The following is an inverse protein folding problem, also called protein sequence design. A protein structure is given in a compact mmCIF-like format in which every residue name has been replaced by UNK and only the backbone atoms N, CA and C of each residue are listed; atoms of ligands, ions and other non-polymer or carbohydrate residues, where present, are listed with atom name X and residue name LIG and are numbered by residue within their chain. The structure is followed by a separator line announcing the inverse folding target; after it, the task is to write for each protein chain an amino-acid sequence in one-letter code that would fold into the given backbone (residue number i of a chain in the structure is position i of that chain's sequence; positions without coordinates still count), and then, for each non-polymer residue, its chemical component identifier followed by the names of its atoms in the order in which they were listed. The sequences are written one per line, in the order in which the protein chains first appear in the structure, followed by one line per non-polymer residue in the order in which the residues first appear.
data_IF_280044716004
#
_entry.id   IF_280044716004
#
_cell.length_a   1.000
_cell.length_b   1.000
_cell.length_c   1.000
_cell.angle_alpha   90.00
_cell.angle_beta   90.00
_cell.angle_gamma   90.00
#
_symmetry.space_group_name_H-M   'P 1'
#
loop_
_entity.id
_entity.type
_entity.pdbx_description
1 polymer ?
#
# COMPACT_ATOMS: atom_id res chain seq x y z
N UNK A 1 -12.62 36.18 -2.34
CA UNK A 1 -12.68 35.18 -3.30
C UNK A 1 -13.92 34.72 -4.43
N UNK A 2 -13.75 35.39 -5.13
CA UNK A 2 -14.77 35.46 -6.43
C UNK A 2 -15.08 34.45 -6.28
N UNK A 3 -16.88 33.99 -6.34
CA UNK A 3 -17.61 32.72 -6.43
C UNK A 3 -17.72 32.21 -8.06
N UNK A 4 -17.27 33.39 -9.09
CA UNK A 4 -16.75 32.96 -10.59
C UNK A 4 -15.26 32.10 -10.72
N UNK A 5 -14.93 32.43 -9.44
CA UNK A 5 -13.62 31.30 -9.77
C UNK A 5 -13.52 30.10 -9.22
N UNK A 6 -14.45 29.91 -8.03
CA UNK A 6 -14.78 28.64 -7.68
C UNK A 6 -15.09 27.40 -8.64
N UNK A 7 -14.60 26.40 -9.08
CA UNK A 7 -15.19 25.47 -9.94
C UNK A 7 -15.32 24.30 -8.96
N UNK A 8 -15.74 23.53 -9.38
CA UNK A 8 -16.02 22.57 -8.29
C UNK A 8 -15.84 21.08 -9.09
N UNK A 9 -15.11 20.44 -8.71
CA UNK A 9 -14.26 19.49 -9.59
C UNK A 9 -15.04 17.88 -9.21
N UNK A 10 -15.38 17.03 -10.15
CA UNK A 10 -15.98 16.29 -10.23
C UNK A 10 -15.41 14.90 -9.29
N UNK A 11 -16.16 14.17 -8.74
CA UNK A 11 -15.74 12.83 -8.20
C UNK A 11 -15.00 11.79 -8.78
N UNK A 12 -15.13 12.00 -10.44
CA UNK A 12 -14.42 10.81 -10.83
C UNK A 12 -13.00 11.80 -11.37
N UNK A 13 -12.83 13.03 -11.35
CA UNK A 13 -11.64 14.38 -11.48
C UNK A 13 -11.06 14.13 -10.31
N UNK A 14 -11.90 13.91 -9.05
CA UNK A 14 -10.48 13.43 -8.00
C UNK A 14 -9.67 12.56 -8.19
N UNK A 15 -10.17 11.55 -8.56
CA UNK A 15 -8.68 10.41 -9.14
C UNK A 15 -7.52 10.86 -9.75
N UNK A 16 -7.46 12.10 -10.55
CA UNK A 16 -6.24 12.78 -11.27
C UNK A 16 -5.65 13.21 -10.19
N UNK A 17 -6.00 14.09 -9.04
CA UNK A 17 -5.11 14.46 -8.00
C UNK A 17 -4.82 13.25 -7.27
N UNK A 18 -5.32 12.10 -6.88
CA UNK A 18 -4.21 10.84 -6.45
C UNK A 18 -3.13 10.68 -6.90
N UNK A 19 -1.89 10.76 -6.03
CA UNK A 19 -1.09 10.13 -6.93
C UNK A 19 -0.77 9.21 -6.59
N UNK A 20 -1.13 8.14 -7.11
CA UNK A 20 -0.09 6.68 -7.40
C UNK A 20 1.38 6.78 -6.81
N UNK A 21 1.53 5.88 -5.97
CA UNK A 21 3.03 5.65 -5.25
C UNK A 21 3.65 4.59 -6.79
N UNK A 22 4.80 4.78 -6.98
CA UNK A 22 5.06 3.67 -7.90
C UNK A 22 5.48 2.58 -6.65
N UNK A 23 4.95 1.33 -7.05
CA UNK A 23 5.02 -0.01 -6.73
C UNK A 23 6.13 -1.22 -7.66
N UNK A 24 6.04 -1.99 -7.04
CA UNK A 24 7.26 -3.27 -7.53
C UNK A 24 6.34 -4.63 -6.92
N UNK A 25 6.30 -5.26 -7.39
CA UNK A 25 6.01 -7.03 -6.98
C UNK A 25 7.33 -7.88 -6.70
N UNK A 26 7.38 -7.79 -5.60
CA UNK A 26 8.51 -9.36 -4.93
C UNK A 26 8.16 -10.41 -5.46
N UNK A 27 8.95 -10.66 -6.03
CA UNK A 27 8.76 -12.64 -6.61
C UNK A 27 9.45 -13.27 -5.68
N UNK A 28 10.11 -13.20 -4.46
CA UNK A 28 10.33 -14.19 -3.67
C UNK A 28 11.92 -14.28 -4.12
N UNK A 29 12.65 -14.01 -4.82
CA UNK A 29 13.61 -14.87 -5.49
C UNK A 29 14.68 -13.75 -5.31
N UNK A 30 14.56 -12.43 -4.69
CA UNK A 30 15.81 -11.25 -4.42
C UNK A 30 16.82 -11.61 -3.23
N UNK A 31 16.01 -12.54 -2.36
CA UNK A 31 16.80 -13.02 -1.27
C UNK A 31 16.16 -14.13 -0.63
N UNK A 32 16.89 -14.57 0.33
CA UNK A 32 16.67 -15.86 1.22
C UNK A 32 15.49 -15.73 1.99
N UNK A 33 15.05 -14.54 2.26
CA UNK A 33 14.03 -14.06 3.25
C UNK A 33 12.86 -13.27 2.59
N UNK A 34 13.32 -13.60 1.46
CA UNK A 34 12.42 -11.97 0.82
C UNK A 34 10.92 -12.15 1.01
N UNK A 35 9.86 -11.27 1.07
CA UNK A 35 8.77 -10.95 0.91
C UNK A 35 7.93 -11.54 -0.16
N UNK A 36 7.98 -12.56 -0.65
CA UNK A 36 6.79 -13.30 -2.15
C UNK A 36 5.59 -12.82 -2.05
N UNK A 37 4.85 -11.89 -3.26
CA UNK A 37 3.76 -11.41 -3.01
C UNK A 37 3.60 -9.89 -2.42
N UNK A 38 4.65 -9.30 -1.85
CA UNK A 38 4.57 -7.96 -1.45
C UNK A 38 4.80 -6.93 -2.65
N UNK A 39 4.69 -5.60 -2.04
CA UNK A 39 4.60 -4.32 -3.07
C UNK A 39 5.95 -4.09 -2.13
N UNK A 40 6.72 -3.38 -3.30
CA UNK A 40 7.85 -2.41 -2.79
C UNK A 40 7.45 -1.13 -3.05
N UNK A 41 7.12 -0.23 -2.00
CA UNK A 41 7.25 1.13 -2.48
C UNK A 41 8.55 2.20 -2.48
N UNK A 42 8.62 3.30 -2.93
CA UNK A 42 9.61 4.11 -2.92
C UNK A 42 9.35 4.45 -1.26
N UNK A 43 10.35 4.66 -0.81
CA UNK A 43 10.44 5.35 0.48
C UNK A 43 10.27 6.50 0.57
N UNK A 44 10.75 7.13 -0.65
CA UNK A 44 10.33 9.64 -0.52
C UNK A 44 8.78 9.46 -0.48
N UNK A 45 8.28 8.60 -0.97
CA UNK A 45 6.45 8.41 -1.09
C UNK A 45 5.96 7.73 -0.18
N UNK A 46 6.75 6.98 1.08
CA UNK A 46 6.45 6.69 2.21
C UNK A 46 6.35 7.69 3.57
N UNK A 47 5.91 8.00 4.01
CA UNK A 47 5.40 8.78 5.32
C UNK A 47 6.34 8.57 6.89
N UNK A 48 7.00 9.42 7.35
CA UNK A 48 8.14 8.82 8.18
C UNK A 48 7.43 8.51 9.42
N UNK A 49 5.89 9.02 9.87
CA UNK A 49 5.11 8.49 10.67
C UNK A 49 4.83 6.57 10.28
N UNK A 50 4.84 6.11 9.66
CA UNK A 50 4.15 4.71 9.24
C UNK A 50 5.59 3.93 9.11
N UNK A 51 7.23 4.68 8.74
CA UNK A 51 8.55 3.71 9.62
C UNK A 51 8.39 3.67 10.97
N UNK A 52 8.32 4.65 11.30
CA UNK A 52 8.60 4.81 13.11
C UNK A 52 7.49 3.88 14.24
N UNK A 53 6.52 3.52 13.66
CA UNK A 53 5.90 2.57 14.04
C UNK A 53 6.31 1.18 13.88
N UNK A 54 7.04 1.10 12.50
CA UNK A 54 7.91 -0.39 12.17
C UNK A 54 9.07 -0.29 12.90
N UNK A 55 9.44 0.76 13.47
CA UNK A 55 11.01 0.56 14.16
C UNK A 55 10.73 0.46 15.99
N UNK A 56 9.37 0.96 16.32
CA UNK A 56 9.18 0.51 17.30
C UNK A 56 8.58 -1.12 18.23
N UNK A 57 8.18 -1.72 17.15
CA UNK A 57 7.87 -3.30 16.84
C UNK A 57 9.11 -4.24 16.67
N UNK A 58 9.78 -3.68 16.83
CA UNK A 58 11.63 -4.88 16.35
C UNK A 58 11.84 -5.55 17.81
N UNK A 59 11.62 -5.41 18.86
CA UNK A 59 12.18 -5.45 20.44
C UNK A 59 11.04 -6.79 20.80
N UNK A 60 10.24 -7.19 19.74
CA UNK A 60 10.20 -8.86 19.95
C UNK A 60 10.71 -10.32 19.43
N UNK A 61 11.34 -11.10 19.51
CA UNK A 61 11.53 -12.36 18.95
C UNK A 61 10.54 -13.35 18.49
N UNK A 62 10.91 -13.28 17.31
CA UNK A 62 10.06 -14.37 16.37
C UNK A 62 9.86 -15.77 16.99
N UNK A 63 8.70 -15.79 18.12
CA UNK A 63 8.45 -17.39 18.52
C UNK A 63 7.50 -17.99 17.02
N UNK A 64 7.76 -18.72 16.43
CA UNK A 64 7.17 -19.77 15.66
C UNK A 64 6.21 -20.45 16.13
N UNK A 65 4.90 -20.45 16.03
CA UNK A 65 3.74 -21.20 16.39
C UNK A 65 3.01 -21.33 15.15
N UNK A 66 3.41 -22.63 14.19
CA UNK A 66 2.59 -23.35 13.35
C UNK A 66 1.03 -23.36 13.91
N UNK A 67 0.07 -22.72 13.30
CA UNK A 67 -1.21 -23.28 14.13
C UNK A 67 -2.20 -23.13 13.04
N UNK A 68 -3.47 -23.58 12.64
CA UNK A 68 -4.33 -22.98 11.20
C UNK A 68 -5.74 -21.96 11.95
N UNK A 69 -5.69 -21.03 10.85
CA UNK A 69 -7.26 -20.68 10.68
C UNK A 69 -6.90 -19.56 10.60
N UNK A 70 -7.57 -18.20 10.08
CA UNK A 70 -8.86 -18.36 8.82
C UNK A 70 -7.90 -17.57 7.82
N UNK A 71 -8.16 -18.17 6.79
CA UNK A 71 -8.10 -17.07 5.24
C UNK A 71 -8.81 -15.93 5.47
N UNK A 72 -8.59 -14.91 5.85
CA UNK A 72 -9.18 -13.73 5.47
C UNK A 72 -8.85 -13.07 4.42
N UNK A 73 -9.84 -13.29 3.32
CA UNK A 73 -10.34 -12.93 2.20
C UNK A 73 -10.35 -11.52 2.53
N UNK A 74 -9.15 -10.71 1.98
CA UNK A 74 -9.52 -9.17 1.39
C UNK A 74 -10.00 -9.17 0.04
N UNK A 75 -11.63 -9.92 0.05
CA UNK A 75 -12.32 -9.47 -0.93
C UNK A 75 -12.57 -7.95 -1.57
N UNK A 76 -11.91 -7.34 -2.56
CA UNK A 76 -11.92 -6.56 -3.80
C UNK A 76 -11.14 -6.97 -4.62
N UNK A 77 -11.26 -7.22 -5.58
CA UNK A 77 -10.80 -6.33 -7.05
C UNK A 77 -12.48 -6.36 -7.38
N UNK A 78 -12.34 -5.24 -7.87
CA UNK A 78 -12.93 -4.38 -9.28
C UNK A 78 -11.85 -4.44 -10.00
N UNK A 79 -11.93 -5.66 -11.14
CA UNK A 79 -11.17 -5.54 -12.27
C UNK A 79 -11.47 -4.83 -13.13
N UNK A 80 -10.85 -3.32 -12.81
CA UNK A 80 -11.05 -2.01 -13.69
C UNK A 80 -10.62 -2.17 -15.29
N UNK A 81 -10.51 -3.15 -16.34
CA UNK A 81 -9.99 -3.61 -17.10
C UNK A 81 -10.05 -1.80 -17.77
N UNK A 82 -8.50 -1.42 -17.62
CA UNK A 82 -8.50 -0.23 -18.22
C UNK A 82 -8.47 -0.09 -20.45
N UNK A 83 -9.71 0.38 -20.82
CA UNK A 83 -9.82 0.64 -22.06
C UNK A 83 -8.88 1.58 -22.82
#
# INVERSE_FOLDING_TARGET
MDPKEVRRISKEEMFHFSRQVPNYLLTGQEARNAPKGCRELDPAATSLELLQVIMETKEEPMLKNCGRVEEEMFQSTPQNKCR
#
